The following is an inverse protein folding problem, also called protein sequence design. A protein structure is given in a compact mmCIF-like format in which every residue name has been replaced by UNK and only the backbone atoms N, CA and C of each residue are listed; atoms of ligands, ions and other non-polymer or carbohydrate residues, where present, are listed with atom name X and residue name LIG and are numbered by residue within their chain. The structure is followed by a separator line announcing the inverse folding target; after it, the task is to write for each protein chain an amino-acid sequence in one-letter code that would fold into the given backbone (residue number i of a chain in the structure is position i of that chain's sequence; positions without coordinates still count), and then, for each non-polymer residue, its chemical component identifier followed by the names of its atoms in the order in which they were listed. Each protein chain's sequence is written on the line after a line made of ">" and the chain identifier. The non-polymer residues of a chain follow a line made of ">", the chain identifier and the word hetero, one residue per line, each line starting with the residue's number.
data_IF_451645190100
#
_entry.id   IF_451645190100
#
_cell.length_a   1.000
_cell.length_b   1.000
_cell.length_c   1.000
_cell.angle_alpha   90.00
_cell.angle_beta   90.00
_cell.angle_gamma   90.00
#
_symmetry.space_group_name_H-M   'P 1'
#
loop_
_entity.id
_entity.type
_entity.pdbx_description
1 polymer ?
#
# COMPACT_ATOMS: atom_id res chain seq x y z
N UNK A 1 -3.56 11.00 12.36
CA UNK A 1 -2.86 10.01 12.44
C UNK A 1 -2.73 9.23 13.48
N UNK A 2 -3.48 8.14 13.48
CA UNK A 2 -3.16 6.96 14.90
C UNK A 2 -1.87 6.38 15.22
N UNK A 3 -1.74 6.80 15.93
CA UNK A 3 -0.29 5.45 16.43
C UNK A 3 -0.80 3.68 16.78
N UNK A 4 -0.67 3.61 15.80
CA UNK A 4 -0.99 1.83 16.20
C UNK A 4 0.30 0.89 15.63
N UNK A 5 0.15 -0.25 16.37
CA UNK A 5 1.23 -1.36 16.40
C UNK A 5 0.78 -2.49 16.84
N UNK A 6 1.71 -3.25 16.49
CA UNK A 6 0.93 -4.84 17.01
C UNK A 6 1.25 -5.23 18.68
N UNK A 7 2.97 -4.96 18.66
CA UNK A 7 3.27 -4.99 20.05
C UNK A 7 4.26 -4.01 20.08
N UNK A 8 4.59 -3.53 21.35
CA UNK A 8 5.63 -3.07 21.92
C UNK A 8 7.10 -3.14 21.25
N UNK A 9 7.23 -4.09 20.51
CA UNK A 9 8.17 -4.22 19.42
C UNK A 9 8.25 -4.01 18.06
N UNK A 10 6.59 -4.02 17.67
CA UNK A 10 6.42 -3.96 16.18
C UNK A 10 6.84 -2.64 15.45
N UNK A 11 6.67 -2.37 14.39
CA UNK A 11 6.65 -1.09 13.71
C UNK A 11 5.49 -0.48 13.80
N UNK A 12 4.98 1.00 13.75
CA UNK A 12 4.33 1.45 13.45
C UNK A 12 4.05 1.45 12.32
N UNK A 13 2.64 1.50 12.28
CA UNK A 13 1.46 1.35 10.62
C UNK A 13 2.39 2.74 9.69
N UNK A 14 2.47 3.92 10.50
CA UNK A 14 3.24 4.65 10.06
C UNK A 14 4.08 4.92 9.16
N UNK A 15 5.40 4.07 9.99
CA UNK A 15 6.69 4.08 9.58
C UNK A 15 6.32 2.95 8.50
N UNK A 16 5.53 1.39 8.69
CA UNK A 16 5.21 0.87 7.46
C UNK A 16 4.81 1.44 6.36
N UNK A 17 3.74 1.88 6.37
CA UNK A 17 3.20 3.26 5.33
C UNK A 17 4.42 4.13 4.50
N UNK A 18 4.93 4.84 5.19
CA UNK A 18 6.23 5.47 5.24
C UNK A 18 7.51 4.83 4.19
N UNK A 19 8.04 3.68 4.54
CA UNK A 19 9.01 3.28 4.04
C UNK A 19 8.03 2.08 2.43
N UNK A 20 6.71 1.62 2.77
CA UNK A 20 6.58 1.35 1.31
C UNK A 20 6.45 2.42 0.49
N UNK A 21 5.88 3.48 0.81
CA UNK A 21 5.63 4.21 -0.63
C UNK A 21 6.99 4.42 -0.91
N UNK A 22 7.87 5.71 -0.56
CA UNK A 22 9.64 5.39 -0.44
C UNK A 22 9.45 4.49 -1.05
N UNK A 23 9.53 3.41 -1.17
CA UNK A 23 9.37 1.85 -2.06
C UNK A 23 8.97 1.43 -3.23
N UNK A 24 7.64 2.23 -3.43
CA UNK A 24 7.26 2.15 -4.75
C UNK A 24 7.34 3.05 -5.92
N UNK A 25 7.95 4.34 -4.80
CA UNK A 25 8.00 5.70 -5.90
C UNK A 25 9.47 5.11 -6.21
N UNK A 26 9.98 4.69 -5.67
CA UNK A 26 11.66 4.41 -6.50
C UNK A 26 11.34 2.79 -7.69
N UNK A 27 10.50 2.14 -7.33
CA UNK A 27 10.44 1.32 -8.13
C UNK A 27 9.71 1.93 -9.90
N UNK A 28 8.25 3.14 -9.47
CA UNK A 28 7.63 3.36 -10.55
C UNK A 28 8.64 4.23 -11.43
N UNK A 29 9.87 4.50 -10.76
CA UNK A 29 11.00 5.46 -11.40
C UNK A 29 12.06 4.72 -12.06
N UNK A 30 12.28 3.49 -11.65
CA UNK A 30 13.31 3.02 -12.16
C UNK A 30 12.72 1.74 -12.93
N UNK A 31 11.48 1.55 -13.21
CA UNK A 31 10.77 1.21 -14.27
C UNK A 31 9.60 1.91 -14.77
N UNK A 32 9.70 3.13 -14.86
CA UNK A 32 8.94 3.46 -15.95
C UNK A 32 8.63 3.26 -17.11
N UNK A 33 7.11 2.86 -17.63
CA UNK A 33 6.77 2.15 -18.84
C UNK A 33 6.85 0.92 -19.11
N UNK A 34 6.96 0.26 -17.57
CA UNK A 34 7.11 -1.27 -17.86
C UNK A 34 5.52 -1.31 -16.76
N UNK A 35 5.13 -2.85 -16.85
CA UNK A 35 4.13 -3.23 -15.99
C UNK A 35 4.71 -3.74 -14.72
N UNK A 36 4.41 -3.96 -13.69
CA UNK A 36 5.16 -4.53 -13.00
C UNK A 36 4.12 -5.28 -11.94
N UNK A 37 4.70 -6.42 -11.08
CA UNK A 37 3.43 -6.82 -10.26
C UNK A 37 4.50 -7.34 -9.10
N UNK A 38 3.51 -6.91 -7.99
CA UNK A 38 3.90 -6.70 -6.89
C UNK A 38 3.61 -7.41 -5.85
N UNK A 39 4.05 -8.57 -5.10
CA UNK A 39 3.63 -9.47 -3.95
C UNK A 39 4.04 -8.95 -2.93
N UNK A 40 2.92 -8.98 -2.18
CA UNK A 40 3.52 -8.53 -0.88
C UNK A 40 2.60 -9.10 0.02
N UNK A 41 2.37 -8.69 1.32
CA UNK A 41 1.73 -9.52 2.83
C UNK A 41 0.25 -8.10 3.31
N UNK A 42 -0.88 -8.67 3.30
CA UNK A 42 -2.27 -7.50 3.87
C UNK A 42 -1.78 -6.23 4.27
N UNK A 43 -0.66 -6.47 5.25
CA UNK A 43 -0.27 -4.91 6.18
C UNK A 43 0.07 -3.98 5.71
N UNK A 44 1.40 -4.63 4.55
CA UNK A 44 1.99 -3.28 3.58
C UNK A 44 0.70 -2.96 2.29
N UNK A 45 0.24 -4.21 2.00
CA UNK A 45 -0.81 -3.55 0.78
C UNK A 45 -1.96 -2.78 1.00
N UNK A 46 -2.34 -2.88 2.50
CA UNK A 46 -3.06 -2.25 2.56
C UNK A 46 -2.56 -0.50 2.85
N UNK A 47 -1.45 -0.64 3.71
CA UNK A 47 -1.09 0.55 3.74
C UNK A 47 -0.38 1.93 2.45
N UNK A 48 -0.36 0.99 1.57
CA UNK A 48 -0.64 1.30 0.44
C UNK A 48 -1.44 2.00 -0.49
N UNK A 49 -2.52 1.47 -0.18
CA UNK A 49 -3.90 1.61 -0.49
C UNK A 49 -4.38 2.56 0.05
N UNK A 50 -4.46 3.10 1.42
CA UNK A 50 -4.45 3.87 2.32
C UNK A 50 -3.60 5.05 1.48
N UNK A 51 -2.72 5.38 1.50
CA UNK A 51 -2.19 6.08 0.91
C UNK A 51 -2.50 6.59 -0.52
N UNK A 52 -3.22 5.69 -2.03
CA UNK A 52 -3.19 5.86 -3.02
C UNK A 52 -4.96 6.44 -2.78
N UNK A 53 -5.82 5.87 -1.96
CA UNK A 53 -7.20 6.18 -2.17
C UNK A 53 -7.50 6.89 -1.13
N UNK A 54 -8.11 7.87 -0.93
CA UNK A 54 -9.09 8.76 0.52
C UNK A 54 -10.11 8.01 0.65
N UNK A 55 -10.32 6.96 -0.34
CA UNK A 55 -11.72 6.20 0.25
C UNK A 55 -11.26 4.69 1.13
N UNK A 56 -9.96 4.48 0.62
CA UNK A 56 -9.84 3.51 1.81
C UNK A 56 -9.52 3.77 2.97
N UNK A 57 -9.56 2.65 3.67
CA UNK A 57 -9.96 2.99 5.80
C UNK A 57 -10.00 1.61 5.99
N UNK A 58 -10.05 2.00 7.41
CA UNK A 58 -10.46 0.75 8.09
C UNK A 58 -11.42 -0.39 7.78
N UNK A 59 -12.62 -0.15 7.68
CA UNK A 59 -13.56 -1.06 6.97
C UNK A 59 -13.53 -1.47 5.69
N UNK A 60 -12.47 -0.90 4.77
CA UNK A 60 -12.22 -1.68 3.62
C UNK A 60 -11.12 -2.46 3.84
N UNK A 61 -9.98 -2.51 4.89
CA UNK A 61 -9.09 -3.21 5.28
C UNK A 61 -9.60 -4.28 5.93
N UNK A 62 -10.92 -4.33 6.99
CA UNK A 62 -11.57 -5.30 7.78
C UNK A 62 -11.97 -6.48 6.03
N UNK A 63 -12.84 -5.57 5.08
CA UNK A 63 -13.81 -6.52 3.82
C UNK A 63 -12.49 -6.84 2.96
N UNK A 64 -11.32 -6.35 2.96
CA UNK A 64 -9.98 -6.96 2.60
C UNK A 64 -9.65 -8.45 3.46
N UNK A 65 -9.47 -8.42 4.76
CA UNK A 65 -8.85 -9.22 4.96
C UNK A 65 -9.75 -10.54 5.07
N UNK A 66 -11.28 -10.32 4.85
CA UNK A 66 -11.73 -11.64 4.57
C UNK A 66 -11.77 -12.29 3.33
N UNK A 67 -11.11 -11.69 2.66
CA UNK A 67 -11.49 -11.91 1.27
C UNK A 67 -10.01 -12.08 0.27
N UNK A 68 -9.12 -12.88 1.04
CA UNK A 68 -8.04 -13.04 0.65
C UNK A 68 -8.31 -14.75 -0.01
N UNK A 69 -7.28 -14.49 -1.71
CA UNK A 69 -6.30 -13.65 -2.18
C UNK A 69 -6.67 -12.40 -2.91
N UNK A 70 -6.54 -10.98 -2.58
CA UNK A 70 -6.78 -10.00 -2.94
C UNK A 70 -5.95 -8.99 -4.52
N UNK A 71 -6.40 -9.59 -5.56
CA UNK A 71 -5.68 -8.40 -6.47
C UNK A 71 -6.29 -7.18 -7.02
N UNK A 72 -5.07 -6.16 -6.91
CA UNK A 72 -5.59 -5.15 -7.88
C UNK A 72 -4.90 -4.53 -9.18
N UNK A 73 -4.85 -3.84 -9.92
CA UNK A 73 -4.56 -3.18 -11.08
C UNK A 73 -4.37 -1.44 -10.68
N UNK A 74 -2.99 -0.87 -10.80
CA UNK A 74 -3.15 0.37 -10.40
C UNK A 74 -2.43 1.06 -11.59
N UNK A 75 -3.22 2.23 -12.33
CA UNK A 75 -2.38 2.71 -13.30
C UNK A 75 -1.80 4.07 -12.72
N UNK A 76 -0.27 4.17 -13.21
CA UNK A 76 0.79 5.81 -12.84
C UNK A 76 0.87 6.36 -14.38
N UNK A 77 0.22 7.56 -14.62
CA UNK A 77 1.64 8.42 -15.17
C UNK A 77 2.53 8.66 -14.46
N UNK A 78 3.74 8.50 -14.74
CA UNK A 78 5.17 8.75 -14.10
C UNK A 78 4.56 8.29 -12.60
N UNK A 79 4.04 8.98 -11.34
CA UNK A 79 4.45 8.87 -10.18
C UNK A 79 2.93 8.91 -10.30
N UNK A 80 2.01 9.95 -11.04
CA UNK A 80 0.81 10.20 -10.58
C UNK A 80 -0.12 9.03 -10.77
N UNK A 81 -1.33 8.98 -9.90
CA UNK A 81 -1.88 7.59 -9.99
C UNK A 81 -2.94 8.44 -10.75
N UNK A 82 -3.96 7.38 -11.77
CA UNK A 82 -4.72 7.37 -12.51
C UNK A 82 -5.77 6.69 -11.91
N UNK A 83 -6.06 5.63 -11.63
CA UNK A 83 -7.09 4.08 -11.27
C UNK A 83 -6.16 3.37 -10.22
#
# INVERSE_FOLDING_TARGET
>A
MYKFRINDWGEFIRDVKKHNIEALMDVLDKYNGHNIVLGTHGTAFSTILDYLSLAYGYDEFIRMMDWMPNIVEIVFEGKKLLR
#
